data_IF_150050488406
#
_entry.id   IF_150050488406
#
_cell.length_a   1.000
_cell.length_b   1.000
_cell.length_c   1.000
_cell.angle_alpha   90.00
_cell.angle_beta   90.00
_cell.angle_gamma   90.00
#
_symmetry.space_group_name_H-M   'P 1'
#
loop_
_entity.id
_entity.type
_entity.pdbx_description
1 polymer ?
#
# COMPACT_ATOMS: atom_id res chain seq x y z
N UNK A 1 24.11 20.61 13.10
CA UNK A 1 22.69 19.87 12.39
C UNK A 1 22.78 18.60 13.40
N UNK A 2 21.83 18.50 13.33
CA UNK A 2 21.21 17.25 14.38
C UNK A 2 20.83 15.79 13.25
N UNK A 3 21.26 15.01 12.81
CA UNK A 3 20.95 13.78 11.94
C UNK A 3 19.82 13.64 12.60
N UNK A 4 18.07 13.35 11.89
CA UNK A 4 17.35 12.34 12.78
C UNK A 4 17.88 11.26 11.44
N UNK A 5 17.93 9.99 12.28
CA UNK A 5 18.00 8.40 12.05
C UNK A 5 16.60 8.50 11.83
N UNK A 6 16.52 8.17 10.50
CA UNK A 6 15.17 7.69 9.89
C UNK A 6 14.61 6.12 9.69
N UNK A 7 14.26 5.65 11.12
CA UNK A 7 14.01 4.59 11.29
C UNK A 7 13.07 3.71 9.75
N UNK A 8 13.78 3.03 9.27
CA UNK A 8 13.31 2.85 7.41
C UNK A 8 12.29 1.76 7.96
N UNK A 9 11.05 2.09 7.57
CA UNK A 9 9.92 1.04 7.61
C UNK A 9 10.29 0.18 6.29
N UNK A 10 10.85 -1.51 6.85
CA UNK A 10 11.48 -2.70 6.53
C UNK A 10 9.73 -3.25 5.49
N UNK A 11 9.39 -3.26 4.50
CA UNK A 11 8.22 -3.83 3.49
C UNK A 11 9.23 -5.11 3.89
N UNK A 12 8.43 -6.59 4.25
CA UNK A 12 9.07 -7.90 4.53
C UNK A 12 8.74 -8.29 2.82
N UNK A 13 10.01 -8.85 1.67
CA UNK A 13 9.68 -9.99 1.02
C UNK A 13 10.92 -10.04 -0.38
N UNK A 14 11.31 -8.87 -0.69
CA UNK A 14 11.99 -8.97 -1.79
C UNK A 14 13.37 -8.74 -1.95
N UNK A 15 14.24 -9.87 -1.83
CA UNK A 15 15.59 -10.12 -2.36
C UNK A 15 16.09 -9.73 -4.06
N UNK A 16 17.18 -8.83 -4.01
CA UNK A 16 17.55 -8.48 -5.10
C UNK A 16 17.18 -7.18 -6.60
N UNK A 17 17.69 -6.29 -6.45
CA UNK A 17 18.83 -5.57 -7.16
C UNK A 17 18.04 -5.48 -8.64
N UNK A 18 17.43 -4.24 -8.49
CA UNK A 18 18.22 -3.13 -9.69
C UNK A 18 17.62 -1.51 -9.25
N UNK A 19 17.94 -0.58 -9.75
CA UNK A 19 17.64 0.74 -8.80
C UNK A 19 15.92 1.18 -9.23
N UNK A 20 14.40 0.57 -8.82
CA UNK A 20 13.71 0.80 -8.94
C UNK A 20 13.06 1.03 -7.87
N UNK A 21 13.50 0.99 -6.74
CA UNK A 21 13.01 1.13 -4.86
C UNK A 21 12.83 2.85 -4.75
N UNK A 22 13.58 3.47 -5.23
CA UNK A 22 13.79 5.14 -5.57
C UNK A 22 12.65 5.98 -5.42
N UNK A 23 12.13 5.39 -6.27
CA UNK A 23 10.73 6.60 -7.22
C UNK A 23 9.70 5.57 -6.44
N UNK A 24 9.50 4.41 -6.24
CA UNK A 24 8.73 3.96 -5.61
C UNK A 24 8.17 4.24 -3.79
N UNK A 25 9.71 4.55 -3.20
CA UNK A 25 9.78 5.39 -1.70
C UNK A 25 9.60 6.51 -1.94
N UNK A 26 9.93 7.43 -3.15
CA UNK A 26 9.63 8.85 -2.57
C UNK A 26 8.13 9.21 -3.47
N UNK A 27 7.48 8.22 -4.16
CA UNK A 27 5.60 8.79 -4.48
C UNK A 27 5.14 7.68 -3.37
N UNK A 28 5.48 7.22 -2.18
CA UNK A 28 4.57 6.52 -1.42
C UNK A 28 4.96 7.57 -0.38
N UNK A 29 5.60 8.68 -0.21
CA UNK A 29 6.02 9.64 0.73
C UNK A 29 5.13 10.45 0.49
N UNK A 30 5.21 11.25 -0.67
CA UNK A 30 3.85 11.85 -1.34
C UNK A 30 2.35 11.39 -1.46
N UNK A 31 2.69 10.13 -0.90
CA UNK A 31 0.69 9.42 -1.08
C UNK A 31 0.59 10.00 -2.71
N UNK A 32 1.11 9.82 -3.74
CA UNK A 32 0.94 9.50 -5.04
C UNK A 32 0.97 8.45 -5.70
N UNK A 33 0.17 7.42 -6.60
CA UNK A 33 0.19 6.75 -7.13
C UNK A 33 1.60 6.42 -8.43
N UNK A 34 1.96 5.68 -8.67
CA UNK A 34 2.81 5.06 -9.78
C UNK A 34 1.53 5.24 -10.85
N UNK A 35 2.16 5.45 -12.12
CA UNK A 35 1.33 5.37 -13.66
C UNK A 35 1.79 4.10 -13.96
N UNK A 36 0.71 3.27 -13.95
CA UNK A 36 1.08 2.06 -15.27
C UNK A 36 1.70 2.18 -16.21
N UNK A 37 2.39 1.15 -16.42
CA UNK A 37 3.36 0.97 -17.76
C UNK A 37 4.86 2.06 -17.85
N UNK A 38 4.42 3.30 -16.56
CA UNK A 38 5.54 4.56 -16.24
C UNK A 38 6.39 4.21 -15.29
N UNK A 39 6.72 2.92 -14.64
CA UNK A 39 7.04 2.66 -13.50
C UNK A 39 8.32 2.03 -14.09
N UNK A 40 9.62 2.20 -13.40
CA UNK A 40 10.58 1.47 -14.04
C UNK A 40 10.39 0.05 -13.55
N UNK A 41 9.58 -0.28 -12.13
CA UNK A 41 9.43 -1.61 -11.52
C UNK A 41 8.21 -2.37 -12.84
N UNK A 42 7.58 -1.69 -13.30
CA UNK A 42 6.03 -1.91 -14.72
C UNK A 42 5.11 -2.48 -13.58
N UNK A 43 4.86 -3.61 -13.79
CA UNK A 43 3.05 -4.37 -12.98
C UNK A 43 3.83 -5.01 -11.87
N UNK A 44 5.14 -4.58 -11.73
CA UNK A 44 5.67 -5.32 -10.45
C UNK A 44 5.74 -4.38 -9.03
N UNK A 45 4.83 -3.02 -9.50
CA UNK A 45 4.78 -2.18 -8.51
C UNK A 45 3.38 -1.95 -7.69
N UNK A 46 3.95 -1.83 -6.18
CA UNK A 46 3.04 -2.21 -5.13
C UNK A 46 2.46 -0.90 -4.56
N UNK A 47 2.87 0.28 -5.95
CA UNK A 47 2.43 1.29 -5.25
C UNK A 47 0.71 1.76 -6.35
N UNK A 48 0.30 0.86 -7.17
CA UNK A 48 -0.55 0.71 -8.50
C UNK A 48 -1.60 0.41 -7.90
N UNK A 49 -2.26 0.79 -6.67
CA UNK A 49 -2.99 -0.38 -5.83
C UNK A 49 -4.86 -0.58 -6.45
N UNK A 50 -4.92 1.35 -6.51
CA UNK A 50 -6.43 2.20 -7.23
C UNK A 50 -6.14 1.71 -8.89
N UNK A 51 -5.85 1.71 -9.39
CA UNK A 51 -5.50 1.59 -10.69
C UNK A 51 -6.00 0.15 -10.71
N UNK A 52 -5.42 -0.99 -10.09
CA UNK A 52 -5.43 -2.58 -10.47
C UNK A 52 -7.11 -2.86 -9.94
N UNK A 53 -7.50 -1.73 -8.59
CA UNK A 53 -8.67 -2.24 -8.34
C UNK A 53 -9.03 -3.02 -6.94
N UNK A 54 -7.35 -3.31 -6.67
CA UNK A 54 -6.75 -4.07 -5.41
C UNK A 54 -7.88 -3.69 -4.01
N UNK A 55 -8.64 -4.35 -3.17
CA UNK A 55 -9.40 -4.12 -2.60
C UNK A 55 -9.29 -5.27 -1.07
N UNK A 56 -9.36 -5.03 0.05
CA UNK A 56 -9.69 -5.96 0.89
C UNK A 56 -11.20 -6.81 0.97
N UNK A 57 -10.97 -7.66 1.20
CA UNK A 57 -12.06 -8.36 1.53
C UNK A 57 -13.24 -7.82 2.77
N UNK A 58 -13.93 -7.58 2.34
CA UNK A 58 -15.22 -6.86 3.19
C UNK A 58 -16.33 -7.56 3.31
N UNK A 59 -17.10 -7.73 4.33
CA UNK A 59 -18.28 -7.94 4.46
C UNK A 59 -19.15 -6.68 4.63
N UNK A 60 -21.19 -6.82 4.60
CA UNK A 60 -21.81 -6.37 5.38
C UNK A 60 -22.42 -7.25 6.50
N UNK A 61 -22.44 -6.00 7.60
CA UNK A 61 -22.89 -6.49 8.85
C UNK A 61 -23.91 -5.03 9.28
N UNK A 62 -25.04 -5.51 10.04
CA UNK A 62 -25.86 -4.77 10.79
C UNK A 62 -25.37 -4.90 12.23
N UNK A 63 -25.08 -3.48 12.35
CA UNK A 63 -24.76 -3.62 13.46
C UNK A 63 -25.39 -2.41 14.57
N UNK A 64 -26.04 -2.84 15.80
CA UNK A 64 -26.83 -2.30 16.77
C UNK A 64 -26.54 -0.92 16.89
N UNK A 65 -27.41 0.10 16.76
CA UNK A 65 -27.01 1.65 16.91
C UNK A 65 -26.13 2.33 15.69
N UNK A 66 -25.79 1.55 14.75
CA UNK A 66 -24.99 1.99 14.18
C UNK A 66 -25.28 2.01 11.83
N UNK A 67 -26.12 1.14 12.43
CA UNK A 67 -26.57 0.87 11.10
C UNK A 67 -26.33 -0.12 10.48
N UNK A 68 -25.12 -0.25 8.71
CA UNK A 68 -24.50 -1.00 8.42
C UNK A 68 -23.46 -0.59 8.01
N UNK A 69 -22.26 -1.49 8.16
CA UNK A 69 -21.53 -1.53 8.88
C UNK A 69 -20.53 -2.61 7.81
N UNK A 70 -19.28 -1.93 7.47
CA UNK A 70 -18.00 -3.08 6.46
C UNK A 70 -17.49 -3.45 7.58
N UNK A 71 -16.86 -4.85 7.49
CA UNK A 71 -16.16 -5.68 8.47
C UNK A 71 -15.32 -6.05 7.55
N UNK A 72 -14.00 -6.54 8.42
CA UNK A 72 -12.88 -7.30 7.43
C UNK A 72 -13.56 -9.07 7.67
N UNK A 73 -13.59 -9.75 6.52
CA UNK A 73 -13.91 -10.74 6.41
C UNK A 73 -12.01 -11.46 6.64
N UNK A 74 -11.31 -10.91 6.34
CA UNK A 74 -9.88 -11.35 6.52
C UNK A 74 -8.76 -10.22 7.28
N UNK A 75 -7.67 -10.86 7.51
CA UNK A 75 -6.72 -9.88 8.67
C UNK A 75 -6.10 -8.83 7.59
N UNK A 76 -6.11 -8.07 7.96
CA UNK A 76 -5.66 -6.84 7.46
C UNK A 76 -4.48 -6.42 8.06
N UNK A 77 -3.14 -6.36 7.12
CA UNK A 77 -1.87 -5.71 7.97
C UNK A 77 -1.82 -4.24 7.85
N UNK A 78 -1.23 -3.94 9.02
CA UNK A 78 -0.55 -2.37 9.21
C UNK A 78 0.16 -2.10 7.96
N UNK A 79 -0.44 -1.23 7.27
CA UNK A 79 -0.12 -0.42 6.13
C UNK A 79 -0.57 -1.15 4.36
N UNK A 80 -1.40 -2.19 4.95
CA UNK A 80 -1.97 -2.08 3.34
C UNK A 80 -3.32 -1.53 3.31
N UNK A 81 -3.64 -1.09 1.64
CA UNK A 81 -4.75 -0.87 0.91
C UNK A 81 -5.80 -2.05 1.38
N UNK A 82 -7.45 -1.46 1.63
CA UNK A 82 -8.76 -1.54 1.98
C UNK A 82 -9.20 -1.18 0.70
N UNK A 83 -9.88 -0.14 0.84
CA UNK A 83 -10.87 0.14 -0.30
C UNK A 83 -10.63 1.61 -0.68
#
# INVERSE_FOLDING_TARGET
MKQFKLDAFRIPGTTDSHDSRGNQRQQFFTQTECVLDHCSTGHKCGNQRMQQGVQAALALDSTPGKGIALMADDLIEKGEFVA
#
